data_IF_558612429360
#
_entry.id   IF_558612429360
#
_cell.length_a   1.000
_cell.length_b   1.000
_cell.length_c   1.000
_cell.angle_alpha   90.00
_cell.angle_beta   90.00
_cell.angle_gamma   90.00
#
_symmetry.space_group_name_H-M   'P 1'
#
loop_
_entity.id
_entity.type
_entity.pdbx_description
1 polymer ?
#
# COMPACT_ATOMS: atom_id res chain seq x y z
N UNK A 1 21.95 45.47 37.86
CA UNK A 1 22.80 44.32 37.59
C UNK A 1 21.57 43.14 37.83
N UNK A 2 20.52 43.21 37.33
CA UNK A 2 19.15 42.09 37.47
C UNK A 2 18.47 42.13 36.32
N UNK A 3 18.64 42.37 35.02
CA UNK A 3 18.26 41.61 33.65
C UNK A 3 18.08 41.13 33.18
N UNK A 4 16.38 40.77 33.63
CA UNK A 4 15.42 39.38 32.30
C UNK A 4 16.03 38.00 32.44
N UNK A 5 15.50 37.70 33.70
CA UNK A 5 15.06 36.15 33.94
C UNK A 5 13.51 35.70 34.42
N UNK A 6 12.53 36.15 33.70
CA UNK A 6 11.26 35.82 34.00
C UNK A 6 11.05 34.64 32.48
N UNK A 7 11.29 33.81 32.49
CA UNK A 7 10.49 32.92 31.97
C UNK A 7 9.08 32.42 32.19
N UNK A 8 8.68 33.49 31.33
CA UNK A 8 6.97 33.32 30.82
C UNK A 8 7.14 31.84 30.05
N UNK A 9 7.36 31.13 30.29
CA UNK A 9 6.25 29.84 29.46
C UNK A 9 5.36 29.39 29.86
N UNK A 10 4.35 30.36 29.42
CA UNK A 10 2.89 29.96 29.02
C UNK A 10 2.69 29.19 28.16
N UNK A 11 2.55 27.72 27.83
CA UNK A 11 1.97 26.92 26.83
C UNK A 11 0.89 25.99 27.89
N UNK A 12 -0.15 26.86 27.43
CA UNK A 12 -1.30 26.39 27.69
C UNK A 12 -1.73 25.07 26.86
N UNK A 13 -0.83 24.12 27.39
CA UNK A 13 -1.05 23.05 26.47
C UNK A 13 -2.42 21.84 26.76
N UNK A 14 -3.37 21.74 26.12
CA UNK A 14 -4.64 21.37 25.77
C UNK A 14 -4.35 19.07 26.02
N UNK A 15 -3.20 19.17 26.24
CA UNK A 15 -2.81 17.71 25.63
C UNK A 15 -2.62 17.43 27.13
N UNK A 16 -3.49 16.13 27.57
CA UNK A 16 -2.64 15.56 28.95
C UNK A 16 -0.91 15.15 28.55
N UNK A 17 -0.83 14.26 30.18
CA UNK A 17 0.85 13.50 29.82
C UNK A 17 0.91 13.18 28.76
N UNK A 18 0.08 12.33 28.12
CA UNK A 18 0.24 11.68 26.82
C UNK A 18 0.50 12.61 25.56
N UNK A 19 -0.16 13.73 25.46
CA UNK A 19 -0.56 14.40 24.42
C UNK A 19 1.32 14.91 24.35
N UNK A 20 1.86 15.33 25.64
CA UNK A 20 3.30 15.96 25.90
C UNK A 20 4.28 15.24 25.19
N UNK A 21 4.32 13.25 25.98
CA UNK A 21 4.68 12.67 25.00
C UNK A 21 4.68 12.40 23.58
N UNK A 22 3.40 12.68 22.75
CA UNK A 22 3.42 12.43 21.55
C UNK A 22 4.17 13.64 20.65
N UNK A 23 3.62 14.49 21.10
CA UNK A 23 4.38 15.35 20.78
C UNK A 23 5.97 15.69 20.99
N UNK A 24 6.79 15.36 21.93
CA UNK A 24 8.28 14.83 21.77
C UNK A 24 8.50 13.69 20.89
N UNK A 25 7.71 12.77 20.94
CA UNK A 25 8.14 12.08 19.66
C UNK A 25 7.70 12.14 18.23
N UNK A 26 6.79 13.19 18.23
CA UNK A 26 6.89 14.11 16.39
C UNK A 26 7.92 14.99 17.14
N UNK A 27 8.10 15.69 17.35
CA UNK A 27 9.42 16.58 17.48
C UNK A 27 10.79 15.89 17.20
N UNK A 28 11.22 15.01 17.83
CA UNK A 28 12.41 13.89 17.37
C UNK A 28 12.19 12.59 15.89
N UNK A 29 10.88 13.12 15.46
CA UNK A 29 10.78 12.55 13.81
C UNK A 29 10.77 11.23 14.44
N UNK A 30 9.93 10.40 15.50
CA UNK A 30 9.38 9.01 15.26
C UNK A 30 8.54 9.23 14.81
N UNK A 31 7.69 9.77 14.60
CA UNK A 31 6.38 9.22 13.62
C UNK A 31 6.55 9.04 12.17
N UNK A 32 7.86 10.17 11.47
CA UNK A 32 8.37 10.50 10.02
C UNK A 32 8.96 9.42 9.91
N UNK A 33 9.78 8.83 10.67
CA UNK A 33 10.95 7.31 10.73
C UNK A 33 10.24 6.36 10.75
N UNK A 34 9.77 6.19 11.75
CA UNK A 34 9.43 4.58 12.26
C UNK A 34 8.65 4.57 11.81
N UNK A 35 7.02 5.01 11.51
CA UNK A 35 6.31 4.50 10.82
C UNK A 35 5.93 4.20 9.51
N UNK A 36 7.15 4.72 8.51
CA UNK A 36 7.19 4.88 7.53
C UNK A 36 8.22 2.97 7.52
N UNK A 37 8.85 2.94 8.08
CA UNK A 37 10.34 2.21 8.97
C UNK A 37 9.11 0.60 8.83
N UNK A 38 8.09 0.77 9.72
CA UNK A 38 7.42 -0.34 10.44
C UNK A 38 6.28 -0.73 9.13
N UNK A 39 6.09 0.24 8.43
CA UNK A 39 4.88 -0.17 6.77
C UNK A 39 5.82 -1.10 5.99
N UNK A 40 7.38 -0.45 5.53
CA UNK A 40 7.87 -0.95 4.51
C UNK A 40 8.45 -2.39 5.31
N UNK A 41 8.55 -2.40 6.40
CA UNK A 41 9.10 -3.88 6.95
C UNK A 41 8.02 -4.84 6.64
N UNK A 42 6.32 -4.27 7.34
CA UNK A 42 5.57 -5.52 7.24
C UNK A 42 4.78 -5.75 5.71
N UNK A 43 5.16 -4.77 5.32
CA UNK A 43 4.80 -5.11 3.65
C UNK A 43 5.80 -6.24 3.03
N UNK A 44 7.33 -6.37 3.34
CA UNK A 44 8.16 -6.81 2.60
C UNK A 44 8.14 -8.07 3.38
N UNK A 45 8.03 -8.02 4.63
CA UNK A 45 7.76 -9.21 5.58
C UNK A 45 6.73 -10.07 4.87
N UNK A 46 5.29 -9.54 4.86
CA UNK A 46 3.88 -10.39 4.72
C UNK A 46 4.27 -10.93 2.97
N UNK A 47 5.33 -9.88 1.99
CA UNK A 47 5.20 -10.58 0.62
C UNK A 47 6.32 -11.82 0.30
N UNK A 48 7.56 -11.23 1.59
CA UNK A 48 8.40 -13.05 1.62
C UNK A 48 7.57 -14.08 2.31
N UNK A 49 7.01 -13.30 3.39
CA UNK A 49 6.14 -14.76 3.95
C UNK A 49 5.30 -15.61 3.38
N UNK A 50 4.38 -14.85 2.48
CA UNK A 50 3.56 -15.35 1.52
C UNK A 50 4.04 -15.90 0.50
N UNK A 51 4.95 -15.53 -0.31
CA UNK A 51 5.78 -16.57 -1.06
C UNK A 51 6.95 -17.52 -1.00
N UNK A 52 6.87 -18.14 0.21
CA UNK A 52 7.91 -18.95 0.69
C UNK A 52 9.27 -18.89 0.61
N UNK A 53 9.60 -17.43 -0.20
CA UNK A 53 10.76 -17.74 -0.97
C UNK A 53 11.69 -18.72 -0.30
N UNK A 54 12.11 -18.45 1.22
CA UNK A 54 12.92 -18.88 2.20
C UNK A 54 12.25 -20.10 2.63
N UNK A 55 11.18 -20.39 1.94
CA UNK A 55 10.40 -22.13 3.04
C UNK A 55 9.81 -21.65 4.14
N UNK A 56 10.00 -22.46 4.99
CA UNK A 56 9.59 -22.41 6.59
C UNK A 56 10.51 -21.56 7.31
N UNK A 57 11.65 -20.64 6.99
CA UNK A 57 12.54 -19.75 7.70
C UNK A 57 11.98 -18.20 7.71
N UNK A 58 11.09 -18.61 8.63
CA UNK A 58 10.57 -17.21 9.14
C UNK A 58 11.61 -15.63 9.34
N UNK A 59 12.50 -16.43 9.89
CA UNK A 59 13.62 -15.26 10.64
C UNK A 59 14.15 -14.56 9.60
N UNK A 60 14.77 -15.89 8.35
CA UNK A 60 15.11 -15.07 7.30
C UNK A 60 14.31 -13.76 6.48
N UNK A 61 13.04 -14.19 6.49
CA UNK A 61 12.20 -13.53 5.99
C UNK A 61 12.15 -11.96 6.93
N UNK A 62 12.22 -12.04 8.00
CA UNK A 62 11.89 -10.88 9.01
C UNK A 62 13.33 -10.13 8.99
N UNK A 63 14.47 -10.39 9.32
CA UNK A 63 15.55 -10.19 8.88
C UNK A 63 15.87 -8.86 7.45
N UNK A 64 15.54 -9.86 6.49
CA UNK A 64 15.76 -9.37 4.87
C UNK A 64 14.70 -8.05 5.27
N UNK A 65 13.25 -8.25 5.44
CA UNK A 65 12.35 -7.15 5.59
C UNK A 65 12.96 -5.77 6.02
N UNK A 66 13.72 -6.10 7.33
CA UNK A 66 14.09 -5.20 8.23
C UNK A 66 15.30 -4.21 7.60
N UNK A 67 16.15 -5.01 7.05
CA UNK A 67 17.26 -4.71 6.60
C UNK A 67 17.13 -3.92 5.21
N UNK A 68 15.64 -4.11 4.26
CA UNK A 68 14.81 -3.42 3.45
C UNK A 68 14.28 -2.21 3.74
N UNK A 69 13.42 -2.33 4.91
CA UNK A 69 13.14 -1.18 5.72
C UNK A 69 13.86 -0.32 6.33
N UNK A 70 15.15 -0.44 6.89
CA UNK A 70 16.20 0.65 7.01
C UNK A 70 16.58 0.91 6.04
N UNK A 71 16.58 0.31 5.21
CA UNK A 71 17.76 0.59 3.58
C UNK A 71 16.87 1.54 3.07
N UNK A 72 15.03 1.86 3.35
CA UNK A 72 14.50 2.46 2.21
C UNK A 72 14.51 3.80 2.95
N UNK A 73 14.67 4.06 4.28
CA UNK A 73 14.89 5.29 4.78
C UNK A 73 15.75 6.47 4.65
N UNK A 74 16.84 5.73 4.20
CA UNK A 74 17.92 6.39 3.50
C UNK A 74 17.81 7.14 2.88
N UNK A 75 16.66 6.89 1.48
CA UNK A 75 16.29 7.93 0.94
C UNK A 75 15.26 8.84 1.84
N UNK A 76 15.24 9.94 1.52
CA UNK A 76 13.91 11.12 2.23
C UNK A 76 13.03 11.29 1.44
N UNK A 77 12.58 10.83 0.73
CA UNK A 77 11.83 10.71 -0.31
C UNK A 77 10.74 9.52 -0.06
N UNK A 78 11.18 8.69 0.62
CA UNK A 78 10.68 7.03 0.93
C UNK A 78 9.81 7.35 2.15
N UNK A 79 10.36 8.56 3.65
CA UNK A 79 9.38 8.57 4.77
C UNK A 79 8.54 9.93 4.08
N UNK A 80 8.71 10.49 3.25
CA UNK A 80 7.70 11.86 3.45
C UNK A 80 6.57 11.21 2.12
N UNK A 81 7.07 10.54 1.62
CA UNK A 81 6.09 10.12 0.54
C UNK A 81 4.50 9.31 1.58
N UNK A 82 5.60 8.70 2.70
CA UNK A 82 4.79 7.51 3.19
C UNK A 82 3.86 8.76 4.41
N UNK A 83 4.20 9.67 4.70
CA UNK A 83 4.18 10.88 5.83
C UNK A 83 2.76 11.54 4.84
N UNK A 84 2.79 11.44 3.68
CA UNK A 84 1.73 12.06 3.41
C UNK A 84 0.91 11.31 2.58
N UNK A 85 1.12 9.93 2.21
CA UNK A 85 0.00 8.55 1.84
C UNK A 85 -0.89 8.55 2.48
N UNK A 86 -0.20 7.81 4.03
CA UNK A 86 -0.96 7.09 4.26
C UNK A 86 -2.03 7.94 6.11
N UNK A 87 -1.73 9.33 6.17
CA UNK A 87 -2.68 9.88 6.39
C UNK A 87 -4.38 10.24 5.56
N UNK A 88 -4.00 10.65 4.63
CA UNK A 88 -5.03 10.91 3.39
C UNK A 88 -5.57 9.40 3.17
N UNK A 89 -5.07 8.41 3.29
CA UNK A 89 -5.57 7.04 3.32
C UNK A 89 -6.33 6.76 4.18
N UNK A 90 -6.02 7.09 5.58
CA UNK A 90 -6.57 6.84 6.98
C UNK A 90 -7.82 8.07 6.23
N UNK A 91 -7.70 9.05 6.21
CA UNK A 91 -9.06 9.53 5.71
C UNK A 91 -10.02 9.03 4.85
N UNK A 92 -9.69 8.47 3.94
CA UNK A 92 -10.55 7.73 2.69
C UNK A 92 -10.64 6.46 3.34
N UNK A 93 -10.27 6.06 4.03
CA UNK A 93 -10.91 4.51 4.60
C UNK A 93 -11.46 5.17 5.82
N UNK A 94 -11.45 5.78 6.17
CA UNK A 94 -12.50 6.09 7.67
C UNK A 94 -13.86 6.54 7.08
N UNK A 95 -13.88 7.55 5.62
CA UNK A 95 -15.31 7.56 4.80
C UNK A 95 -15.60 6.49 4.44
N UNK A 96 -14.74 5.27 3.64
CA UNK A 96 -15.37 4.09 3.28
C UNK A 96 -15.78 3.15 4.64
N UNK A 97 -15.62 3.37 5.73
CA UNK A 97 -16.21 2.79 7.20
C UNK A 97 -17.30 3.33 7.26
N UNK A 98 -18.01 4.74 7.23
CA UNK A 98 -18.61 4.93 7.72
C UNK A 98 -19.63 4.37 6.45
N UNK A 99 -19.02 4.81 5.17
CA UNK A 99 -20.30 4.54 3.74
C UNK A 99 -20.39 2.85 4.24
N UNK A 100 -19.84 1.68 4.14
CA UNK A 100 -19.91 0.51 4.45
C UNK A 100 -21.05 0.61 5.90
N UNK A 101 -21.06 1.14 6.77
CA UNK A 101 -21.58 1.44 8.07
C UNK A 101 -23.09 0.96 7.64
N UNK A 102 -23.26 2.26 6.56
CA UNK A 102 -24.46 3.00 6.70
C UNK A 102 -25.33 1.99 5.42
N UNK A 103 -24.41 1.55 4.73
CA UNK A 103 -24.46 0.38 3.42
C UNK A 103 -24.84 -0.94 4.12
N UNK A 104 -24.34 -1.16 5.36
CA UNK A 104 -24.94 -2.64 6.45
C UNK A 104 -26.07 -2.29 6.57
N UNK A 105 -26.77 -1.01 7.48
CA UNK A 105 -27.95 -1.02 7.58
C UNK A 105 -28.93 -0.62 6.57
N UNK A 106 -28.95 -0.13 5.75
CA UNK A 106 -29.99 -0.44 4.39
C UNK A 106 -29.81 -0.94 3.37
N UNK A 107 -28.81 -1.75 3.73
CA UNK A 107 -28.62 -2.63 1.80
C UNK A 107 -28.07 -4.01 2.40
N UNK A 108 -28.89 -5.18 1.79
CA UNK A 108 -28.23 -6.57 1.86
C UNK A 108 -27.20 -7.05 1.10
N UNK A 109 -26.15 -7.33 2.09
CA UNK A 109 -24.90 -7.54 1.65
C UNK A 109 -24.53 -8.34 0.88
N UNK A 110 -25.43 -9.44 0.91
CA UNK A 110 -25.58 -10.21 -0.59
C UNK A 110 -25.95 -10.21 -1.86
N UNK A 111 -26.25 -9.07 -1.88
CA UNK A 111 -26.07 -8.26 -3.41
C UNK A 111 -25.01 -7.94 -3.76
N UNK A 112 -24.11 -8.77 -5.03
CA UNK A 112 -23.47 -8.41 -6.11
C UNK A 112 -23.29 -6.81 -6.39
N UNK A 113 -23.96 -6.13 -6.91
CA UNK A 113 -24.45 -4.70 -6.70
C UNK A 113 -23.94 -3.97 -5.68
N UNK A 114 -24.15 -4.23 -4.50
CA UNK A 114 -23.23 -3.42 -3.33
C UNK A 114 -21.70 -3.77 -3.35
N UNK A 115 -21.28 -4.63 -3.55
CA UNK A 115 -19.78 -4.70 -4.03
C UNK A 115 -19.20 -4.35 -4.88
N UNK A 116 -19.82 -4.41 -6.08
CA UNK A 116 -19.02 -3.41 -7.24
C UNK A 116 -19.29 -2.20 -7.10
N UNK A 117 -20.46 -1.29 -6.12
CA UNK A 117 -20.52 0.13 -6.00
C UNK A 117 -19.95 0.27 -3.98
N UNK A 118 -19.13 -0.28 -3.58
CA UNK A 118 -18.12 -0.12 -3.10
C UNK A 118 -16.90 -0.39 -3.43
N UNK A 119 -16.82 -1.34 -4.26
CA UNK A 119 -15.09 -1.17 -4.98
C UNK A 119 -15.09 -0.15 -5.70
N UNK A 120 -15.80 0.22 -6.52
CA UNK A 120 -15.62 1.39 -7.51
C UNK A 120 -16.02 2.57 -6.46
N UNK A 121 -16.69 3.30 -5.54
CA UNK A 121 -16.02 4.04 -4.24
C UNK A 121 -14.34 3.80 -3.57
N UNK A 122 -14.25 3.02 -3.15
CA UNK A 122 -13.23 2.54 -3.39
C UNK A 122 -11.66 3.08 -3.88
N UNK A 123 -11.99 2.30 -5.28
CA UNK A 123 -11.42 2.68 -6.28
C UNK A 123 -11.12 4.29 -6.46
N UNK A 124 -12.11 5.34 -6.61
CA UNK A 124 -12.40 6.40 -6.43
C UNK A 124 -11.54 7.19 -5.76
N UNK A 125 -11.30 6.65 -4.27
CA UNK A 125 -10.82 7.26 -2.77
C UNK A 125 -9.60 7.12 -3.03
N UNK A 126 -8.88 5.81 -3.45
CA UNK A 126 -7.57 5.49 -3.88
C UNK A 126 -7.07 6.15 -4.84
N UNK A 127 -7.84 6.37 -6.05
CA UNK A 127 -6.88 7.69 -7.33
C UNK A 127 -6.93 8.82 -6.58
N UNK A 128 -8.22 9.46 -5.84
CA UNK A 128 -7.81 11.26 -5.02
C UNK A 128 -7.00 11.02 -4.33
N UNK A 129 -6.64 9.92 -3.58
CA UNK A 129 -5.78 10.06 -2.66
C UNK A 129 -4.05 9.82 -3.40
N UNK A 130 -3.95 9.33 -4.29
CA UNK A 130 -2.69 9.03 -5.35
C UNK A 130 -2.69 10.35 -5.96
N UNK A 131 -3.88 10.96 -6.76
CA UNK A 131 -3.28 12.23 -7.20
C UNK A 131 -2.96 13.82 -6.05
N UNK A 132 -3.46 13.13 -5.06
CA UNK A 132 -2.95 14.42 -3.93
C UNK A 132 -1.71 14.39 -3.20
N UNK A 133 -1.56 13.50 -2.51
CA UNK A 133 -0.12 12.22 -2.71
C UNK A 133 1.17 12.93 -3.69
N UNK A 134 0.82 12.46 -4.66
CA UNK A 134 1.72 13.11 -6.25
C UNK A 134 1.76 14.40 -6.01
N UNK A 135 0.74 15.27 -5.70
CA UNK A 135 0.80 16.71 -5.60
C UNK A 135 1.49 17.21 -4.30
N UNK A 136 1.15 16.21 -3.18
CA UNK A 136 2.05 16.98 -1.98
C UNK A 136 3.72 16.88 -2.01
N UNK A 137 4.26 15.53 -3.29
CA UNK A 137 5.49 15.59 -3.04
C UNK A 137 6.35 16.24 -4.11
N UNK A 138 5.66 17.03 -4.83
CA UNK A 138 6.13 17.62 -5.66
C UNK A 138 6.21 16.80 -7.11
N UNK A 139 5.63 15.73 -7.52
CA UNK A 139 6.08 14.94 -8.58
C UNK A 139 4.52 15.15 -9.92
N UNK A 140 3.87 15.99 -9.31
CA UNK A 140 2.63 17.41 -9.92
C UNK A 140 3.57 18.40 -10.41
N UNK A 141 4.46 18.43 -11.09
CA UNK A 141 4.78 19.30 -12.02
C UNK A 141 4.24 18.72 -13.25
N UNK A 142 3.56 19.33 -14.40
CA UNK A 142 3.20 18.96 -15.16
C UNK A 142 4.28 18.62 -16.42
N UNK A 143 5.63 19.33 -15.86
CA UNK A 143 6.62 18.99 -16.52
C UNK A 143 7.21 17.56 -16.52
N UNK A 144 7.26 17.35 -15.46
CA UNK A 144 7.80 15.52 -15.48
C UNK A 144 6.53 14.84 -16.36
N UNK A 145 5.44 14.83 -15.98
CA UNK A 145 4.83 13.80 -16.72
C UNK A 145 4.79 14.64 -18.33
N UNK A 146 4.16 15.54 -18.32
CA UNK A 146 5.02 15.96 -19.44
C UNK A 146 6.44 15.31 -20.88
N UNK A 147 6.91 15.48 -20.39
CA UNK A 147 8.73 14.98 -20.30
C UNK A 147 8.43 13.39 -19.96
N UNK A 148 7.63 12.53 -19.40
CA UNK A 148 8.36 11.56 -18.99
C UNK A 148 6.76 10.61 -19.21
N UNK A 149 5.33 10.92 -19.59
CA UNK A 149 4.86 9.82 -20.39
C UNK A 149 5.01 9.25 -21.21
N UNK A 150 6.27 9.37 -22.42
CA UNK A 150 5.92 8.33 -23.03
C UNK A 150 6.68 7.10 -22.65
N UNK A 151 7.78 7.12 -21.98
CA UNK A 151 8.54 6.41 -20.70
C UNK A 151 7.83 5.57 -20.05
N UNK A 152 7.06 5.93 -18.95
CA UNK A 152 6.00 5.82 -18.35
C UNK A 152 4.85 4.68 -19.46
N UNK A 153 4.15 4.94 -20.54
CA UNK A 153 3.46 4.05 -21.60
C UNK A 153 4.06 2.86 -21.82
N UNK A 154 5.87 3.24 -21.97
CA UNK A 154 6.20 2.16 -22.67
C UNK A 154 6.47 1.09 -21.80
N UNK A 155 6.89 1.36 -20.23
CA UNK A 155 7.23 0.53 -19.04
C UNK A 155 5.95 -0.15 -18.73
N UNK A 156 4.77 0.67 -18.69
CA UNK A 156 3.45 -0.13 -18.68
C UNK A 156 2.93 -1.10 -19.73
N UNK A 157 3.43 -0.64 -21.04
CA UNK A 157 3.87 -1.89 -22.20
C UNK A 157 4.28 -3.10 -22.34
N UNK A 158 5.26 -2.75 -21.75
CA UNK A 158 6.37 -4.39 -21.41
C UNK A 158 5.94 -4.96 -20.37
N UNK A 159 5.40 -4.10 -19.49
CA UNK A 159 4.38 -4.70 -18.17
C UNK A 159 3.38 -5.97 -18.67
N UNK A 160 3.01 -5.52 -19.35
CA UNK A 160 1.43 -5.84 -19.72
C UNK A 160 2.07 -7.04 -21.01
N UNK A 161 3.02 -6.77 -21.69
CA UNK A 161 3.15 -7.46 -22.65
C UNK A 161 3.91 -8.80 -22.02
N UNK A 162 4.64 -8.54 -20.88
CA UNK A 162 5.29 -9.44 -20.06
C UNK A 162 4.15 -10.54 -19.53
N UNK A 163 2.62 -9.96 -18.89
CA UNK A 163 1.92 -10.21 -18.14
C UNK A 163 1.05 -11.54 -19.14
N UNK A 164 1.21 -11.00 -20.25
CA UNK A 164 0.49 -11.49 -21.65
C UNK A 164 1.52 -12.80 -21.82
N UNK A 165 2.62 -12.92 -22.30
CA UNK A 165 3.57 -13.83 -22.41
C UNK A 165 3.06 -15.04 -21.66
N UNK A 166 3.76 -14.60 -20.19
CA UNK A 166 3.59 -15.41 -19.11
C UNK A 166 2.13 -15.94 -19.15
N UNK A 167 0.88 -15.42 -19.13
CA UNK A 167 -0.54 -15.60 -18.91
C UNK A 167 -0.39 -16.61 -20.09
N UNK A 168 -0.04 -16.43 -21.38
CA UNK A 168 -0.01 -17.44 -22.36
C UNK A 168 0.47 -18.79 -22.36
N UNK A 169 1.72 -18.58 -21.26
CA UNK A 169 2.10 -20.01 -20.99
C UNK A 169 2.18 -21.25 -20.05
N UNK A 170 1.08 -21.02 -19.52
CA UNK A 170 0.03 -21.89 -19.14
C UNK A 170 -0.77 -22.90 -20.17
N UNK A 171 -0.10 -23.81 -20.73
CA UNK A 171 -0.97 -24.79 -21.42
C UNK A 171 -1.65 -24.99 -20.67
N UNK A 172 -3.35 -24.85 -21.32
CA UNK A 172 -4.03 -25.16 -19.92
C UNK A 172 -4.40 -26.67 -20.77
N UNK A 173 -4.13 -27.44 -19.56
CA UNK A 173 -4.74 -29.14 -19.70
C UNK A 173 -5.56 -29.04 -20.53
N UNK A 174 -5.70 -29.54 -21.66
CA UNK A 174 -6.77 -29.91 -22.44
C UNK A 174 -7.02 -31.60 -22.11
N UNK A 175 -8.68 -30.94 -21.31
CA UNK A 175 -9.18 -32.07 -20.70
C UNK A 175 -9.28 -33.33 -21.49
N UNK A 176 -8.86 -34.14 -21.12
CA UNK A 176 -8.50 -35.77 -21.76
C UNK A 176 -9.92 -35.49 -22.49
N UNK A 177 -10.33 -35.80 -23.72
CA UNK A 177 -11.37 -36.18 -24.01
C UNK A 177 -11.81 -37.45 -23.78
N UNK A 178 -12.51 -37.84 -22.61
CA UNK A 178 -13.06 -39.35 -22.26
C UNK A 178 -13.02 -40.05 -23.92
N UNK A 179 -12.12 -40.74 -24.39
CA UNK A 179 -12.25 -41.86 -25.69
C UNK A 179 -13.65 -42.30 -25.28
N UNK A 180 -14.99 -42.09 -25.54
CA UNK A 180 -16.03 -43.08 -25.97
C UNK A 180 -15.86 -44.61 -26.18
N UNK A 181 -16.10 -45.81 -25.53
CA UNK A 181 -16.40 -47.23 -25.63
C UNK A 181 -15.51 -47.78 -26.70
N UNK A 182 -15.11 -47.18 -27.70
CA UNK A 182 -14.41 -47.53 -28.83
C UNK A 182 -13.11 -48.73 -28.86
N UNK A 183 -12.59 -48.90 -27.37
CA UNK A 183 -11.26 -48.84 -27.44
C UNK A 183 -11.11 -50.82 -28.11
N UNK A 184 -11.10 -51.25 -29.32
CA UNK A 184 -10.96 -52.78 -29.95
C UNK A 184 -9.49 -53.35 -28.78
N UNK A 185 -10.07 -54.09 -28.06
CA UNK A 185 -8.54 -55.09 -27.83
C UNK A 185 -8.17 -55.49 -28.83
N UNK A 186 -6.08 -54.85 -28.96
CA UNK A 186 -5.83 -55.89 -29.82
C UNK A 186 -5.52 -57.11 -29.14
N UNK A 187 -5.85 -58.15 -29.56
CA UNK A 187 -5.55 -59.31 -28.94
C UNK A 187 -4.27 -59.46 -30.14
N UNK A 188 -2.66 -59.55 -29.85
CA UNK A 188 -1.86 -60.55 -29.93
C UNK A 188 -0.41 -60.74 -28.48
#
# INVERSE_FOLDING_TARGET
MLGGIISLASYSYSGGTIGNILNQWAEIGAFSYALPFLLIFALIYGILSSMKLFGKNRAVDAVIAFSVGLMALQFGFVPEFFSNVFPRLGVGLAVLLVILILAGFFVNPKKAGLMYTLMAIGLIIAIIVLIQTSAGVGWYSGWWWYDNWPMVAFIVFILIALAIIIGTSNPKEAKDFELGPWRIEQKD
#
